data_IF_845818053781
#
_entry.id   IF_845818053781
#
_cell.length_a   1.000
_cell.length_b   1.000
_cell.length_c   1.000
_cell.angle_alpha   90.00
_cell.angle_beta   90.00
_cell.angle_gamma   90.00
#
_symmetry.space_group_name_H-M   'P 1'
#
loop_
_entity.id
_entity.type
_entity.pdbx_description
1 polymer ?
#
# COMPACT_ATOMS: atom_id res chain seq x y z
N UNK A 1 -1.38 -2.52 2.33
CA UNK A 1 -0.28 -2.01 3.10
C UNK A 1 0.02 -0.55 2.68
N UNK A 2 1.76 -0.28 3.56
CA UNK A 2 1.70 1.14 3.78
C UNK A 2 2.67 1.78 2.35
N UNK A 3 2.59 0.63 1.44
CA UNK A 3 3.97 1.61 0.43
C UNK A 3 3.19 2.30 -0.58
N UNK A 4 3.99 3.15 -0.85
CA UNK A 4 3.39 4.94 -1.32
C UNK A 4 2.47 4.22 -2.66
N UNK A 5 2.61 3.29 -3.69
CA UNK A 5 1.89 2.91 -4.62
C UNK A 5 0.71 2.46 -4.60
N UNK A 6 0.63 1.80 -3.23
CA UNK A 6 -1.04 1.34 -2.90
C UNK A 6 -1.54 2.19 -2.09
N UNK A 7 -1.10 3.42 -1.30
CA UNK A 7 -1.55 4.20 -0.46
C UNK A 7 -1.34 5.68 -0.48
N UNK A 8 -0.47 5.84 -1.62
CA UNK A 8 -0.55 7.46 -1.80
C UNK A 8 -1.39 8.58 -2.64
N UNK A 9 -2.30 7.89 -3.18
CA UNK A 9 -3.39 9.08 -3.26
C UNK A 9 -4.74 8.93 -2.20
N UNK A 10 -4.68 8.11 -1.05
CA UNK A 10 -5.60 8.58 -0.40
C UNK A 10 -5.79 9.60 0.26
N UNK A 11 -4.60 10.85 0.89
CA UNK A 11 -5.02 12.07 0.59
C UNK A 11 -6.25 12.56 -0.43
N UNK A 12 -5.51 12.24 -1.43
CA UNK A 12 -6.36 12.97 -2.87
C UNK A 12 -8.18 12.47 -2.98
N UNK A 13 -8.27 11.27 -2.35
CA UNK A 13 -9.64 10.48 -2.44
C UNK A 13 -10.26 11.43 -0.93
N UNK A 14 -9.47 11.93 -0.15
CA UNK A 14 -10.02 12.75 1.02
C UNK A 14 -10.68 14.12 0.38
N UNK A 15 -9.51 14.18 -0.65
CA UNK A 15 -9.78 16.05 -0.96
C UNK A 15 -10.65 15.76 -2.26
N UNK A 16 -10.94 15.12 -3.14
CA UNK A 16 -12.26 14.51 -3.70
C UNK A 16 -13.65 14.38 -3.34
N UNK A 17 -13.86 14.61 -1.32
CA UNK A 17 -14.59 14.54 -0.69
C UNK A 17 -15.18 13.02 -0.41
N UNK A 18 -14.52 12.26 -0.18
CA UNK A 18 -14.57 11.25 0.05
C UNK A 18 -14.08 11.45 2.07
N UNK A 19 -15.21 10.29 2.93
CA UNK A 19 -15.76 11.06 4.16
C UNK A 19 -15.84 9.92 4.68
N UNK A 20 -16.27 7.90 3.66
CA UNK A 20 -16.08 7.36 4.59
C UNK A 20 -14.93 6.63 5.18
N UNK A 21 -15.22 5.61 6.03
CA UNK A 21 -13.55 4.93 6.38
C UNK A 21 -13.22 4.44 5.71
N UNK A 22 -11.64 4.29 5.32
CA UNK A 22 -10.63 3.79 4.80
C UNK A 22 -9.94 2.66 5.69
N UNK A 23 -10.57 1.34 5.77
CA UNK A 23 -10.19 0.28 6.73
C UNK A 23 -8.62 -0.49 6.36
N UNK A 24 -7.60 -0.55 7.29
CA UNK A 24 -6.06 -1.29 6.91
C UNK A 24 -5.79 -1.91 8.33
N UNK A 25 -4.74 -2.62 8.87
CA UNK A 25 -3.97 -2.92 9.52
C UNK A 25 -3.68 -1.71 10.32
N UNK A 26 -3.39 -2.15 11.76
CA UNK A 26 -3.06 -0.86 12.47
C UNK A 26 -1.11 -0.53 12.13
N UNK A 27 -0.56 -1.37 12.03
CA UNK A 27 0.53 -1.24 11.84
C UNK A 27 1.01 -0.48 10.05
N UNK A 28 -0.28 -0.92 9.48
CA UNK A 28 0.08 -0.01 8.09
C UNK A 28 -0.51 1.58 8.38
N UNK A 29 -1.22 1.95 9.24
CA UNK A 29 -1.49 3.17 10.35
C UNK A 29 -0.53 3.43 10.83
N UNK A 30 0.13 3.21 11.67
CA UNK A 30 1.52 3.75 12.00
C UNK A 30 2.60 4.22 10.78
N UNK A 31 2.62 3.27 9.72
CA UNK A 31 3.79 3.81 8.55
C UNK A 31 2.64 4.88 7.51
N UNK A 32 2.11 5.02 7.81
CA UNK A 32 0.94 5.41 7.41
C UNK A 32 1.36 7.33 7.61
N UNK A 33 0.92 7.04 9.00
CA UNK A 33 1.16 8.58 9.63
C UNK A 33 2.92 9.13 9.11
N UNK A 34 3.91 8.05 8.86
CA UNK A 34 4.78 8.96 8.38
C UNK A 34 5.06 9.34 7.10
N UNK A 35 4.70 8.47 6.35
CA UNK A 35 4.76 7.73 4.78
C UNK A 35 3.70 9.26 4.48
N UNK A 36 2.95 9.31 4.06
CA UNK A 36 1.63 10.27 3.76
C UNK A 36 2.60 11.84 3.98
N UNK A 37 2.75 12.11 5.43
CA UNK A 37 3.00 13.84 5.71
C UNK A 37 4.27 13.93 4.41
N UNK A 38 5.33 12.83 4.64
CA UNK A 38 6.80 13.02 4.09
C UNK A 38 6.72 13.03 2.78
N UNK A 39 5.62 12.16 2.17
CA UNK A 39 5.26 12.41 0.36
C UNK A 39 4.27 13.16 0.34
N UNK A 40 4.02 14.28 1.05
CA UNK A 40 3.45 15.85 0.67
C UNK A 40 4.44 16.52 1.02
N UNK A 41 5.16 16.47 1.86
CA UNK A 41 6.31 17.30 2.14
C UNK A 41 7.37 17.21 0.83
N UNK A 42 8.05 16.41 0.38
CA UNK A 42 8.32 15.92 -0.83
C UNK A 42 7.80 16.80 -1.74
N UNK A 43 6.48 16.66 -2.13
CA UNK A 43 5.71 16.88 -3.55
C UNK A 43 6.02 18.79 -3.28
N UNK A 44 5.38 19.08 -2.30
CA UNK A 44 5.21 20.93 -1.61
C UNK A 44 7.14 21.10 -2.06
N UNK A 45 8.28 20.38 -1.83
CA UNK A 45 9.35 21.16 -1.88
C UNK A 45 9.70 20.76 -3.79
N UNK A 46 9.41 19.80 -4.15
CA UNK A 46 9.85 19.81 -5.61
C UNK A 46 9.13 21.18 -6.71
N UNK A 47 7.67 21.27 -5.94
CA UNK A 47 6.86 22.21 -6.86
C UNK A 47 7.65 23.61 -6.73
N UNK A 48 7.96 24.32 -5.18
CA UNK A 48 9.05 25.39 -4.86
C UNK A 48 10.12 25.06 -5.50
N UNK A 49 10.51 24.01 -6.03
CA UNK A 49 12.27 24.16 -6.73
C UNK A 49 11.77 24.72 -8.12
N UNK A 50 10.65 23.56 -8.25
CA UNK A 50 10.62 24.34 -9.98
C UNK A 50 9.94 25.30 -10.13
N UNK A 51 9.03 26.09 -9.47
CA UNK A 51 9.01 27.82 -9.42
C UNK A 51 10.30 28.28 -9.18
N UNK A 52 10.90 28.46 -8.46
CA UNK A 52 12.56 29.26 -8.58
C UNK A 52 13.56 28.94 -9.24
N UNK A 53 13.43 27.65 -10.27
CA UNK A 53 14.29 27.35 -10.82
C UNK A 53 14.03 27.99 -12.37
N UNK A 54 12.76 28.09 -12.10
CA UNK A 54 11.65 28.56 -13.72
C UNK A 54 12.16 30.49 -13.59
N UNK A 55 11.39 31.03 -12.30
CA UNK A 55 12.32 32.29 -12.10
C UNK A 55 13.16 33.19 -12.24
N UNK A 56 14.80 32.16 -11.94
CA UNK A 56 16.16 31.88 -11.97
C UNK A 56 16.09 31.79 -14.08
N UNK A 57 15.18 31.49 -14.77
CA UNK A 57 15.53 31.15 -16.04
C UNK A 57 14.66 32.10 -16.59
N UNK A 58 14.19 33.34 -16.15
CA UNK A 58 12.90 34.27 -16.55
C UNK A 58 11.99 33.77 -17.43
N UNK A 59 11.64 32.38 -16.98
CA UNK A 59 10.35 31.49 -17.52
C UNK A 59 9.30 31.67 -16.85
N UNK A 60 8.22 31.81 -17.23
CA UNK A 60 6.94 31.76 -16.44
C UNK A 60 6.32 30.45 -15.62
N UNK A 61 5.07 30.65 -15.23
CA UNK A 61 5.05 29.55 -14.00
C UNK A 61 3.94 28.80 -14.92
N UNK A 62 3.94 28.90 -16.10
CA UNK A 62 2.80 27.99 -16.84
C UNK A 62 3.37 26.29 -16.75
N UNK A 63 2.75 25.40 -16.78
CA UNK A 63 3.39 24.05 -16.82
C UNK A 63 3.67 23.60 -15.16
N UNK A 64 3.52 24.04 -14.40
CA UNK A 64 4.28 23.88 -13.23
C UNK A 64 2.94 23.37 -12.58
N UNK A 65 2.94 22.12 -12.36
CA UNK A 65 1.99 20.99 -11.57
C UNK A 65 1.94 21.15 -10.06
N UNK A 66 0.89 21.78 -9.54
CA UNK A 66 0.68 21.82 -8.00
C UNK A 66 1.03 20.87 -7.62
N UNK A 67 1.11 20.33 -6.09
CA UNK A 67 1.80 18.81 -5.29
C UNK A 67 0.24 18.21 -5.46
N UNK A 68 0.03 17.03 -5.90
CA UNK A 68 -1.33 15.91 -5.82
C UNK A 68 -1.87 16.51 -4.17
N UNK A 69 -1.05 16.45 -3.03
CA UNK A 69 -1.71 17.20 -2.19
C UNK A 69 -0.61 17.55 -1.27
N UNK A 70 -0.72 18.21 -0.31
CA UNK A 70 0.01 18.81 1.02
C UNK A 70 0.02 18.11 2.21
N UNK A 71 1.38 18.57 3.24
CA UNK A 71 1.09 17.57 4.18
C UNK A 71 0.12 18.17 5.20
N UNK A 72 -0.90 19.13 5.26
CA UNK A 72 -1.85 19.26 6.11
C UNK A 72 -2.94 18.45 5.57
N UNK A 73 -2.73 18.19 4.04
CA UNK A 73 -4.03 17.44 3.36
C UNK A 73 -3.58 15.77 3.97
N UNK A 74 -2.72 15.45 3.78
CA UNK A 74 -2.05 13.76 4.16
C UNK A 74 -2.68 13.59 6.04
N UNK A 75 -1.93 14.80 6.53
CA UNK A 75 -2.50 14.83 7.77
C UNK A 75 -3.90 14.61 7.86
N UNK A 76 -4.67 15.66 7.47
CA UNK A 76 -6.49 15.27 6.94
C UNK A 76 -6.57 13.80 6.99
N UNK A 77 -6.10 13.42 5.77
CA UNK A 77 -6.55 11.95 5.05
C UNK A 77 -6.41 10.93 6.43
N UNK A 78 -5.37 10.78 7.04
CA UNK A 78 -5.51 9.92 8.27
C UNK A 78 -6.68 9.71 9.08
N UNK A 79 -7.49 10.63 9.37
CA UNK A 79 -8.65 10.52 10.00
C UNK A 79 -9.47 10.26 9.66
N UNK A 80 -9.56 9.14 8.40
CA UNK A 80 -10.29 8.46 7.98
C UNK A 80 -9.71 6.91 8.13
N UNK A 81 -8.76 6.94 8.42
CA UNK A 81 -8.04 5.10 9.01
C UNK A 81 -8.65 4.57 10.14
N UNK A 82 -8.71 3.62 10.04
CA UNK A 82 -9.81 2.79 10.73
C UNK A 82 -9.01 1.36 11.02
N UNK A 83 -8.42 1.25 12.24
CA UNK A 83 -7.64 -0.18 12.04
C UNK A 83 -8.62 -1.26 12.25
N UNK A 84 -7.94 -2.36 11.46
CA UNK A 84 -8.87 -4.13 11.60
C UNK A 84 -7.70 -5.19 11.57
N UNK A 85 -8.03 -6.11 12.67
CA UNK A 85 -7.10 -7.18 12.73
C UNK A 85 -7.03 -8.02 11.81
N UNK A 86 -5.90 -8.54 11.73
CA UNK A 86 -5.92 -9.79 10.72
C UNK A 86 -6.96 -10.99 11.55
N UNK A 87 -7.50 -11.68 10.59
CA UNK A 87 -8.10 -12.48 11.14
C UNK A 87 -10.19 -12.63 11.21
N UNK A 88 -9.62 -11.22 11.91
CA UNK A 88 -11.48 -10.69 11.86
C UNK A 88 -12.01 -10.80 10.76
N UNK A 89 -13.35 -10.96 10.34
CA UNK A 89 -14.06 -10.78 9.82
C UNK A 89 -15.26 -9.46 10.28
N UNK A 90 -14.61 -8.53 9.10
CA UNK A 90 -15.81 -7.21 9.75
C UNK A 90 -16.72 -6.94 8.13
N UNK A 91 -17.91 -5.54 8.23
CA UNK A 91 -18.77 -5.77 7.18
C UNK A 91 -18.93 -4.07 6.86
N UNK A 92 -17.80 -3.77 5.90
CA UNK A 92 -17.76 -2.20 5.12
C UNK A 92 -19.78 -2.42 4.93
N UNK A 93 -19.83 -3.01 4.20
CA UNK A 93 -21.57 -2.89 4.00
C UNK A 93 -22.34 -3.97 4.21
N UNK A 94 -23.56 -4.06 4.13
CA UNK A 94 -24.62 -5.10 4.71
C UNK A 94 -24.42 -6.60 3.78
N UNK A 95 -23.91 -6.08 2.54
CA UNK A 95 -23.47 -7.45 1.97
C UNK A 95 -22.22 -8.02 1.49
N UNK A 96 -21.65 -7.05 2.06
CA UNK A 96 -19.69 -7.53 1.79
C UNK A 96 -19.18 -7.85 3.00
N UNK A 97 -18.70 -8.94 3.39
CA UNK A 97 -17.55 -8.94 4.14
C UNK A 97 -16.10 -9.15 4.22
N UNK A 98 -15.66 -8.63 4.71
CA UNK A 98 -14.16 -8.73 4.75
C UNK A 98 -13.41 -9.25 5.58
N UNK A 99 -12.17 -10.16 5.54
CA UNK A 99 -11.03 -10.74 6.55
C UNK A 99 -9.83 -10.30 5.78
N UNK A 100 -8.79 -9.59 6.87
CA UNK A 100 -7.57 -9.57 6.00
C UNK A 100 -6.59 -10.35 6.76
N UNK A 101 -5.91 -11.08 6.31
CA UNK A 101 -4.91 -11.93 6.30
C UNK A 101 -3.60 -11.58 5.83
N UNK A 102 -2.38 -11.68 6.67
CA UNK A 102 -1.20 -11.79 6.42
C UNK A 102 -0.84 -12.04 5.12
N UNK A 103 -0.24 -11.07 4.73
CA UNK A 103 0.75 -11.23 3.16
C UNK A 103 2.12 -11.22 3.21
N UNK A 104 2.77 -11.47 4.56
CA UNK A 104 4.54 -11.19 4.83
C UNK A 104 5.04 -10.48 4.24
N UNK A 105 4.25 -9.50 3.69
CA UNK A 105 5.79 -8.54 2.73
C UNK A 105 6.23 -7.23 3.16
N UNK A 106 5.17 -6.95 4.18
CA UNK A 106 5.91 -5.41 4.92
C UNK A 106 4.85 -5.89 5.93
N UNK A 107 5.54 -4.99 7.43
CA UNK A 107 4.49 -4.94 8.76
C UNK A 107 3.23 -4.02 8.08
N UNK A 108 2.14 -4.98 8.46
CA UNK A 108 0.43 -4.73 8.28
C UNK A 108 0.62 -4.96 7.00
N UNK A 109 1.20 -5.17 6.01
CA UNK A 109 0.71 -5.85 4.59
C UNK A 109 -0.13 -7.17 4.71
N UNK A 110 -1.49 -6.85 3.98
CA UNK A 110 -2.40 -8.01 4.01
C UNK A 110 -2.76 -8.59 2.78
N UNK A 111 -3.21 -9.62 2.34
CA UNK A 111 -4.50 -9.81 1.41
C UNK A 111 -5.52 -9.90 1.71
N UNK A 112 -6.61 -9.73 0.84
CA UNK A 112 -7.66 -9.82 1.53
C UNK A 112 -8.51 -10.58 0.72
N UNK A 113 -9.75 -11.31 2.03
CA UNK A 113 -10.37 -11.94 1.43
C UNK A 113 -11.95 -11.33 1.68
N UNK A 114 -12.88 -11.20 0.41
CA UNK A 114 -13.91 -10.50 0.21
C UNK A 114 -15.14 -11.50 -0.20
N UNK A 115 -15.85 -11.66 0.69
CA UNK A 115 -17.23 -12.46 0.25
C UNK A 115 -18.68 -10.92 0.33
N UNK A 116 -19.28 -11.01 -1.33
CA UNK A 116 -20.07 -10.53 -1.74
C UNK A 116 -21.30 -11.58 -1.58
N UNK A 117 -22.57 -10.83 -0.75
CA UNK A 117 -23.92 -11.62 -0.84
C UNK A 117 -24.48 -11.38 -2.35
N UNK A 118 -24.78 -12.71 -3.05
CA UNK A 118 -25.28 -12.14 -3.93
C UNK A 118 -26.75 -13.16 -4.45
N UNK A 119 -27.76 -13.09 -5.31
CA UNK A 119 -28.81 -14.07 -5.71
C UNK A 119 -27.68 -15.37 -6.05
N UNK A 120 -28.44 -16.67 -5.29
CA UNK A 120 -28.08 -17.50 -5.29
C UNK A 120 -26.79 -17.74 -3.93
N UNK A 121 -25.63 -18.28 -4.60
CA UNK A 121 -24.46 -18.52 -3.35
C UNK A 121 -23.36 -16.89 -2.94
N UNK A 122 -23.39 -17.07 -2.00
CA UNK A 122 -22.17 -15.53 -1.65
C UNK A 122 -20.72 -15.92 -2.71
N UNK A 123 -20.20 -15.01 -3.06
CA UNK A 123 -19.44 -15.14 -3.94
C UNK A 123 -17.82 -14.53 -3.44
N UNK A 124 -17.00 -15.35 -3.44
CA UNK A 124 -15.72 -14.79 -2.94
C UNK A 124 -14.66 -14.18 -3.53
N UNK A 125 -13.97 -13.32 -3.30
CA UNK A 125 -12.93 -12.68 -4.25
C UNK A 125 -11.90 -12.48 -3.13
N UNK A 126 -10.30 -12.72 -3.90
CA UNK A 126 -9.56 -12.80 -3.39
C UNK A 126 -8.67 -11.68 -4.05
N UNK A 127 -7.97 -10.95 -3.04
CA UNK A 127 -7.15 -9.92 -3.80
C UNK A 127 -5.75 -10.03 -2.95
N UNK A 128 -4.64 -10.63 -3.62
CA UNK A 128 -3.19 -10.89 -3.15
C UNK A 128 -2.51 -9.70 -2.51
N UNK A 129 -2.72 -8.18 -2.78
CA UNK A 129 -2.20 -6.90 -2.78
C UNK A 129 -0.53 -7.83 -2.92
N UNK A 130 0.52 -7.15 -2.43
CA UNK A 130 1.91 -7.51 -2.68
C UNK A 130 1.91 -9.04 -1.52
N UNK A 131 2.41 -9.94 -2.05
CA UNK A 131 3.12 -11.06 -1.77
C UNK A 131 4.80 -11.20 -0.63
N UNK A 132 4.87 -11.53 0.61
CA UNK A 132 6.19 -11.56 1.12
C UNK A 132 6.37 -13.04 0.59
N UNK A 133 7.62 -13.01 1.01
CA UNK A 133 8.43 -14.37 0.71
C UNK A 133 8.70 -15.41 2.12
N UNK A 134 8.43 -16.79 2.59
CA UNK A 134 8.56 -17.31 3.47
C UNK A 134 9.91 -17.19 3.69
N UNK A 135 10.41 -17.83 5.33
CA UNK A 135 11.32 -17.63 5.75
C UNK A 135 12.50 -16.44 5.89
N UNK A 136 11.42 -15.40 6.10
CA UNK A 136 12.36 -14.05 6.47
C UNK A 136 12.04 -13.74 8.11
N UNK A 137 13.45 -13.48 8.42
CA UNK A 137 13.88 -13.36 9.84
C UNK A 137 13.00 -12.45 10.66
N UNK A 138 12.02 -11.76 10.17
CA UNK A 138 11.11 -10.23 10.98
C UNK A 138 9.57 -10.50 10.82
N UNK A 139 9.45 -11.00 9.52
CA UNK A 139 8.18 -11.20 8.83
C UNK A 139 7.31 -12.60 9.28
N UNK A 140 6.54 -12.75 9.97
CA UNK A 140 5.47 -13.68 9.36
C UNK A 140 5.22 -14.61 7.87
N UNK A 141 5.42 -15.53 7.55
CA UNK A 141 4.99 -16.02 6.55
C UNK A 141 3.77 -16.05 6.02
N UNK A 142 3.68 -15.93 4.57
CA UNK A 142 1.92 -15.31 4.17
C UNK A 142 0.85 -16.52 4.69
N UNK A 143 -0.28 -16.09 5.30
CA UNK A 143 -0.93 -16.65 5.40
C UNK A 143 -1.82 -17.86 4.07
N UNK A 144 -1.37 -18.92 3.87
CA UNK A 144 -2.57 -19.80 2.80
C UNK A 144 -3.62 -19.33 2.17
N UNK A 145 -3.54 -18.75 0.96
CA UNK A 145 -5.32 -18.25 0.77
C UNK A 145 -6.42 -19.52 0.47
N UNK A 146 -7.72 -19.09 0.80
CA UNK A 146 -8.24 -20.46 0.91
C UNK A 146 -8.43 -21.09 -0.27
N UNK A 147 -9.14 -22.59 0.03
CA UNK A 147 -9.05 -23.34 -1.78
C UNK A 147 -9.52 -23.14 -2.74
N UNK A 148 -10.97 -22.25 -2.30
CA UNK A 148 -11.41 -21.81 -3.24
C UNK A 148 -12.05 -20.43 -3.66
N UNK A 149 -11.74 -19.27 -4.75
CA UNK A 149 -11.96 -18.30 -5.07
C UNK A 149 -13.38 -18.24 -6.50
N UNK A 150 -14.18 -17.37 -6.58
CA UNK A 150 -14.50 -16.97 -7.39
C UNK A 150 -13.89 -16.28 -8.20
N UNK A 151 -13.48 -15.49 -8.04
CA UNK A 151 -12.23 -14.19 -8.74
C UNK A 151 -11.38 -14.24 -7.46
N UNK A 152 -9.91 -14.53 -8.68
CA UNK A 152 -8.17 -14.47 -7.75
C UNK A 152 -8.22 -12.88 -8.60
N UNK A 153 -7.52 -11.76 -8.14
CA UNK A 153 -7.06 -10.65 -8.21
C UNK A 153 -5.50 -11.24 -7.45
N UNK A 154 -4.40 -11.42 -8.48
CA UNK A 154 -2.87 -11.85 -7.97
C UNK A 154 -1.42 -10.95 -8.48
N UNK A 155 -0.64 -10.57 -7.90
CA UNK A 155 0.26 -9.43 -8.64
C UNK A 155 0.90 -10.63 -9.75
N UNK A 156 1.93 -10.07 -10.32
CA UNK A 156 3.04 -10.81 -11.08
C UNK A 156 3.89 -10.54 -11.03
N UNK A 157 4.74 -9.56 -10.38
CA UNK A 157 6.09 -9.20 -10.54
C UNK A 157 7.39 -9.70 -10.51
N UNK A 158 7.39 -11.30 -10.25
CA UNK A 158 7.79 -11.84 -9.80
C UNK A 158 7.54 -13.41 -10.63
N UNK A 159 6.21 -13.18 -11.56
CA UNK A 159 5.57 -14.32 -12.62
C UNK A 159 5.92 -15.08 -12.94
N UNK A 160 7.27 -14.41 -13.64
CA UNK A 160 8.11 -15.27 -14.80
C UNK A 160 9.82 -15.47 -14.19
N UNK A 161 9.91 -15.43 -12.51
CA UNK A 161 11.02 -15.46 -12.33
C UNK A 161 11.09 -15.81 -10.69
N UNK A 162 12.36 -16.62 -9.90
CA UNK A 162 12.40 -17.06 -8.89
C UNK A 162 13.30 -16.09 -8.28
N UNK A 163 12.91 -15.88 -6.89
CA UNK A 163 14.23 -14.87 -6.32
C UNK A 163 15.65 -15.81 -6.09
N UNK A 164 16.33 -15.32 -5.52
CA UNK A 164 17.93 -15.95 -5.53
C UNK A 164 17.70 -16.50 -3.86
N UNK A 165 18.37 -17.79 -3.56
CA UNK A 165 18.32 -17.94 -2.44
C UNK A 165 19.06 -16.76 -1.23
N UNK A 166 19.01 -17.17 -0.12
CA UNK A 166 19.68 -16.21 0.92
C UNK A 166 21.38 -16.88 0.78
N UNK A 167 21.59 -18.10 0.72
CA UNK A 167 23.27 -18.12 0.26
C UNK A 167 24.07 -17.22 -0.25
N UNK A 168 23.32 -17.52 -2.01
CA UNK A 168 23.66 -16.87 -3.54
C UNK A 168 23.49 -14.95 -2.58
N UNK A 169 23.31 -14.47 -2.51
CA UNK A 169 22.92 -13.51 -1.93
C UNK A 169 24.22 -13.06 -0.79
N UNK A 170 23.86 -13.79 0.38
CA UNK A 170 25.58 -13.69 1.05
C UNK A 170 26.86 -13.72 0.69
N UNK A 171 26.84 -14.88 -0.41
CA UNK A 171 27.95 -14.80 -1.26
C UNK A 171 28.55 -13.48 -2.18
N UNK A 172 27.58 -12.91 -2.65
CA UNK A 172 27.08 -11.86 -3.85
C UNK A 172 27.38 -10.66 -3.10
N UNK A 173 27.19 -10.81 -1.62
CA UNK A 173 27.29 -9.69 -0.87
C UNK A 173 29.26 -9.39 -0.42
N UNK A 174 29.29 -10.54 0.13
CA UNK A 174 30.91 -11.07 0.00
C UNK A 174 32.07 -10.05 -0.71
N UNK A 175 31.24 -10.99 -2.41
CA UNK A 175 32.27 -10.66 -3.28
C UNK A 175 32.41 -9.09 -3.96
N UNK A 176 30.98 -8.49 -3.29
CA UNK A 176 31.41 -7.13 -3.45
C UNK A 176 32.20 -6.24 -2.72
N UNK A 177 32.12 -7.21 -1.41
CA UNK A 177 33.06 -5.92 -0.72
C UNK A 177 34.58 -6.06 -0.78
N UNK A 178 35.49 -7.76 -1.33
CA UNK A 178 36.42 -8.20 -1.76
C UNK A 178 37.28 -7.05 -3.30
N UNK A 179 36.41 -6.65 -3.62
CA UNK A 179 36.50 -5.77 -5.34
C UNK A 179 37.12 -4.29 -4.84
#
# INVERSE_FOLDING_TARGET
>A
HAHIDHSGLLPRLAMLGYRGPIYTTEASIDLLEVLLPDSGHIQEKEAEWQLRHRHRRGKDERGIAPPLYTVAQALASLKLLKPVSYGETFYPAEAVSVRYHDAGHILGSAWLEVTVKSEGRPRRLVFSGDLGMSDRAVLYDPEQPPPEADVLLVESTYGDRLHRSLAETEDEIVAAFDR
#
